data_IF_869960908671
#
_entry.id   IF_869960908671
#
_cell.length_a   1.000
_cell.length_b   1.000
_cell.length_c   1.000
_cell.angle_alpha   90.00
_cell.angle_beta   90.00
_cell.angle_gamma   90.00
#
_symmetry.space_group_name_H-M   'P 1'
#
loop_
_entity.id
_entity.type
_entity.pdbx_description
1 polymer ?
#
# COMPACT_ATOMS: atom_id res chain seq x y z
N UNK A 1 15.46 -8.35 -12.06
CA UNK A 1 15.01 -9.50 -11.59
C UNK A 1 13.95 -9.21 -11.05
N UNK A 2 12.85 -9.22 -10.65
CA UNK A 2 11.57 -9.44 -10.02
C UNK A 2 11.52 -10.72 -8.50
N UNK A 3 11.89 -10.04 -7.40
CA UNK A 3 11.75 -11.39 -6.97
C UNK A 3 10.26 -11.89 -6.45
N UNK A 4 10.33 -13.49 -7.12
CA UNK A 4 8.84 -14.08 -7.15
C UNK A 4 8.44 -14.14 -5.42
N UNK A 5 7.66 -13.77 -5.17
CA UNK A 5 7.42 -14.28 -3.52
C UNK A 5 5.63 -14.63 -3.37
N UNK A 6 5.66 -15.57 -2.20
CA UNK A 6 4.36 -15.94 -2.02
C UNK A 6 3.76 -15.54 -0.64
N UNK A 7 2.73 -14.58 -1.32
CA UNK A 7 1.89 -13.93 -0.56
C UNK A 7 0.49 -14.33 -0.36
N UNK A 8 0.30 -14.23 0.25
CA UNK A 8 -1.53 -14.52 1.29
C UNK A 8 -2.28 -13.14 1.22
N UNK A 9 -3.34 -13.17 0.88
CA UNK A 9 -4.47 -11.94 0.75
C UNK A 9 -5.52 -12.41 1.61
N UNK A 10 -6.02 -11.69 2.67
CA UNK A 10 -6.85 -12.01 3.54
C UNK A 10 -7.95 -10.81 3.14
N UNK A 11 -9.29 -11.27 2.68
CA UNK A 11 -10.41 -10.62 2.29
C UNK A 11 -10.48 -10.26 0.86
N UNK A 12 -10.89 -10.20 0.11
CA UNK A 12 -10.84 -10.31 -1.60
C UNK A 12 -12.77 -9.35 -1.78
N UNK A 13 -12.50 -8.30 -1.11
CA UNK A 13 -13.36 -7.08 -1.25
C UNK A 13 -12.42 -6.15 -1.99
N UNK A 14 -13.19 -5.10 -2.52
CA UNK A 14 -12.20 -4.10 -3.47
C UNK A 14 -10.96 -4.17 -3.59
N UNK A 15 -10.53 -3.80 -2.07
CA UNK A 15 -9.14 -3.53 -2.02
C UNK A 15 -8.18 -4.58 -2.08
N UNK A 16 -8.76 -5.92 -1.37
CA UNK A 16 -8.21 -7.08 -1.48
C UNK A 16 -8.06 -7.13 -3.41
N UNK A 17 -9.17 -7.74 -3.89
CA UNK A 17 -8.82 -7.89 -5.33
C UNK A 17 -8.22 -6.76 -5.96
N UNK A 18 -8.29 -5.54 -5.84
CA UNK A 18 -7.00 -4.51 -6.79
C UNK A 18 -6.28 -5.36 -6.45
N UNK A 19 -5.61 -5.00 -5.45
CA UNK A 19 -3.83 -6.08 -4.67
C UNK A 19 -3.59 -7.31 -5.44
N UNK A 20 -4.78 -8.20 -4.95
CA UNK A 20 -4.71 -9.91 -5.76
C UNK A 20 -4.17 -9.75 -7.52
N UNK A 21 -4.75 -8.38 -7.85
CA UNK A 21 -4.99 -8.24 -9.76
C UNK A 21 -3.54 -7.79 -9.85
N UNK A 22 -3.18 -7.09 -9.06
CA UNK A 22 -1.71 -6.20 -9.45
C UNK A 22 -0.79 -7.03 -9.22
N UNK A 23 -0.57 -7.31 -8.21
CA UNK A 23 0.75 -8.65 -7.66
C UNK A 23 0.51 -9.87 -8.52
N UNK A 24 -0.80 -10.63 -8.98
CA UNK A 24 -0.36 -11.41 -10.53
C UNK A 24 0.23 -10.78 -11.38
N UNK A 25 -0.39 -9.78 -11.81
CA UNK A 25 0.33 -9.51 -13.38
C UNK A 25 1.67 -9.11 -12.56
N UNK A 26 2.70 -8.58 -12.03
CA UNK A 26 3.36 -9.07 -11.14
C UNK A 26 4.39 -10.43 -11.24
N UNK A 27 3.64 -11.27 -10.95
CA UNK A 27 3.82 -12.55 -11.13
C UNK A 27 4.09 -13.40 -10.24
N UNK A 28 4.15 -12.28 -8.64
CA UNK A 28 3.69 -13.03 -7.55
C UNK A 28 2.79 -14.88 -7.22
N UNK A 29 3.51 -15.22 -6.49
CA UNK A 29 2.45 -16.46 -5.93
C UNK A 29 1.70 -16.33 -5.22
N UNK A 30 0.03 -16.20 -5.41
CA UNK A 30 -0.93 -15.69 -4.42
C UNK A 30 -2.04 -16.82 -3.99
N UNK A 31 -2.20 -16.72 -2.50
CA UNK A 31 -3.54 -17.56 -1.96
C UNK A 31 -4.35 -16.51 -1.34
N UNK A 32 -5.47 -16.59 -1.80
CA UNK A 32 -6.38 -15.42 -1.90
C UNK A 32 -7.46 -16.03 -0.39
N UNK A 33 -7.79 -15.33 0.91
CA UNK A 33 -8.75 -16.31 1.66
C UNK A 33 -9.87 -15.41 1.66
N UNK A 34 -11.03 -15.85 1.78
CA UNK A 34 -12.73 -15.22 2.15
C UNK A 34 -13.50 -15.98 2.50
N UNK A 35 -14.70 -15.19 3.24
CA UNK A 35 -15.47 -16.46 3.86
C UNK A 35 -16.99 -16.48 2.81
N UNK A 36 -16.37 -15.76 1.79
CA UNK A 36 -17.60 -15.18 0.33
C UNK A 36 -16.77 -16.07 -0.82
N UNK A 37 -17.41 -17.48 -1.06
CA UNK A 37 -17.18 -18.22 -1.72
C UNK A 37 -17.39 -18.08 -3.26
N UNK A 38 -18.38 -17.03 -3.44
CA UNK A 38 -19.01 -16.42 -4.77
C UNK A 38 -17.92 -15.26 -5.11
N UNK A 39 -17.19 -14.93 -4.55
CA UNK A 39 -16.27 -13.97 -4.73
C UNK A 39 -15.01 -14.41 -4.98
N UNK A 40 -14.78 -15.89 -4.13
CA UNK A 40 -13.22 -16.49 -4.44
C UNK A 40 -13.28 -16.78 -5.58
N UNK A 41 -14.49 -17.62 -5.90
CA UNK A 41 -14.57 -18.32 -7.80
C UNK A 41 -14.36 -17.22 -8.75
N UNK A 42 -15.01 -15.91 -8.47
CA UNK A 42 -14.82 -15.06 -9.84
C UNK A 42 -13.04 -14.85 -9.34
N UNK A 43 -12.81 -14.51 -8.72
CA UNK A 43 -11.31 -14.17 -8.66
C UNK A 43 -10.25 -14.97 -9.58
N UNK A 44 -10.70 -17.07 -8.99
CA UNK A 44 -9.91 -17.55 -9.48
C UNK A 44 -10.31 -17.77 -10.97
N UNK A 45 -11.58 -17.62 -11.50
CA UNK A 45 -11.49 -17.62 -12.74
C UNK A 45 -11.04 -16.14 -13.55
N UNK A 46 -10.49 -15.51 -13.01
CA UNK A 46 -10.38 -14.02 -13.49
C UNK A 46 -9.11 -13.89 -13.71
N UNK A 47 -7.98 -14.46 -12.14
CA UNK A 47 -6.99 -14.36 -12.25
C UNK A 47 -6.24 -16.08 -11.74
N UNK A 48 -4.41 -15.67 -12.18
CA UNK A 48 -3.92 -16.84 -11.61
C UNK A 48 -3.37 -17.26 -10.34
N UNK A 49 -4.96 -17.56 -9.35
CA UNK A 49 -4.30 -17.26 -7.77
C UNK A 49 -5.11 -18.89 -7.08
N UNK A 50 -4.61 -19.23 -5.82
CA UNK A 50 -5.16 -19.69 -5.16
C UNK A 50 -6.28 -19.72 -4.59
N UNK A 51 -7.28 -20.46 -3.43
CA UNK A 51 -7.74 -19.66 -3.00
C UNK A 51 -8.50 -20.59 -2.18
N UNK A 52 -8.57 -19.76 -0.76
CA UNK A 52 -8.84 -20.52 0.23
C UNK A 52 -10.55 -20.10 0.97
N UNK A 53 -11.22 -20.93 0.91
CA UNK A 53 -12.51 -20.34 1.67
C UNK A 53 -12.48 -20.82 3.34
N UNK A 54 -12.84 -19.44 4.12
CA UNK A 54 -12.96 -19.56 5.27
C UNK A 54 -12.64 -18.35 5.86
N UNK A 55 -12.44 -18.24 7.09
CA UNK A 55 -12.38 -17.15 8.62
C UNK A 55 -10.54 -16.93 8.36
N UNK A 56 -10.26 -16.18 7.87
CA UNK A 56 -8.42 -15.60 7.82
C UNK A 56 -8.30 -15.14 9.12
N UNK A 57 -8.71 -15.03 10.08
CA UNK A 57 -8.61 -15.04 11.42
C UNK A 57 -8.25 -16.82 12.21
N UNK A 58 -8.90 -18.22 11.18
CA UNK A 58 -8.41 -18.83 11.49
C UNK A 58 -7.26 -19.61 11.54
N UNK A 59 -6.48 -20.53 11.99
CA UNK A 59 -5.06 -20.95 12.62
C UNK A 59 -5.44 -21.87 11.42
N UNK A 60 -6.07 -23.06 11.37
CA UNK A 60 -6.25 -24.02 10.35
C UNK A 60 -6.54 -23.38 8.72
N UNK A 61 -7.46 -22.07 8.78
CA UNK A 61 -7.50 -21.85 7.34
C UNK A 61 -5.95 -21.44 7.50
N UNK A 62 -5.31 -20.05 7.79
CA UNK A 62 -4.18 -19.89 7.60
C UNK A 62 -3.04 -20.89 7.19
N UNK A 63 -3.00 -22.18 8.17
CA UNK A 63 -2.32 -23.28 7.32
C UNK A 63 -2.39 -23.93 6.46
N UNK A 64 -3.67 -23.99 5.70
CA UNK A 64 -4.15 -24.67 4.52
C UNK A 64 -3.80 -23.46 3.38
N UNK A 65 -3.71 -21.97 3.59
CA UNK A 65 -3.08 -20.89 2.50
C UNK A 65 -1.23 -20.80 2.81
N UNK A 66 -1.06 -21.97 3.49
CA UNK A 66 0.62 -21.80 3.68
C UNK A 66 1.04 -20.79 4.37
N UNK A 67 0.35 -20.12 4.92
CA UNK A 67 0.45 -18.51 5.51
C UNK A 67 2.15 -18.94 6.48
N UNK A 68 2.58 -20.26 6.81
CA UNK A 68 3.79 -20.61 7.79
C UNK A 68 4.57 -20.37 6.50
N UNK A 69 4.83 -20.45 5.66
CA UNK A 69 5.64 -20.33 4.84
C UNK A 69 5.80 -19.33 4.15
N UNK A 70 4.79 -18.67 3.93
CA UNK A 70 4.73 -17.37 3.11
C UNK A 70 5.46 -16.12 3.52
N UNK A 71 5.67 -15.40 2.72
CA UNK A 71 6.77 -14.09 2.69
C UNK A 71 6.09 -12.51 2.96
N UNK A 72 5.12 -12.59 2.84
CA UNK A 72 4.26 -11.62 3.36
C UNK A 72 2.63 -12.15 3.32
N UNK A 73 1.78 -11.85 4.20
CA UNK A 73 0.40 -12.00 4.60
C UNK A 73 -0.26 -10.57 4.77
N UNK A 74 -1.31 -10.13 3.90
CA UNK A 74 -1.55 -8.65 3.60
C UNK A 74 -3.31 -8.87 4.24
N UNK A 75 -3.91 -8.58 5.15
CA UNK A 75 -5.36 -8.56 5.51
C UNK A 75 -5.93 -7.02 5.81
N UNK A 76 -7.10 -7.11 4.73
CA UNK A 76 -7.98 -6.45 3.91
C UNK A 76 -8.97 -6.36 4.00
N UNK A 77 -9.84 -7.09 5.32
CA UNK A 77 -10.87 -7.46 4.96
C UNK A 77 -11.65 -6.62 5.00
N UNK A 78 -13.09 -6.10 5.81
CA UNK A 78 -14.06 -5.10 6.19
C UNK A 78 -13.77 -4.90 7.55
N UNK A 79 -13.46 -5.39 8.93
CA UNK A 79 -13.13 -5.27 10.54
C UNK A 79 -11.60 -4.87 10.37
N UNK A 80 -11.42 -4.15 11.27
CA UNK A 80 -9.93 -3.60 11.68
C UNK A 80 -9.67 -4.71 12.64
N UNK A 81 -10.29 -4.67 13.56
CA UNK A 81 -9.52 -5.77 14.47
C UNK A 81 -9.63 -7.59 14.09
N UNK A 82 -10.35 -7.97 13.09
CA UNK A 82 -10.18 -9.20 12.32
C UNK A 82 -8.49 -8.96 11.27
N UNK A 83 -8.54 -7.82 11.22
CA UNK A 83 -6.82 -8.02 9.90
C UNK A 83 -5.85 -7.50 11.15
N UNK A 84 -6.02 -7.13 12.29
CA UNK A 84 -5.30 -6.91 12.87
C UNK A 84 -4.70 -8.47 13.88
N UNK A 85 -6.25 -9.38 14.31
CA UNK A 85 -6.41 -10.71 14.65
C UNK A 85 -4.99 -11.52 13.76
N UNK A 86 -5.24 -11.46 12.04
CA UNK A 86 -5.01 -12.11 10.97
C UNK A 86 -3.95 -12.13 11.04
N UNK A 87 -3.22 -10.94 11.01
CA UNK A 87 -2.08 -10.64 11.46
C UNK A 87 -0.80 -11.30 12.86
N UNK A 88 -1.61 -11.35 13.81
CA UNK A 88 -1.33 -11.73 14.86
C UNK A 88 -0.83 -13.53 14.37
N UNK A 89 -2.11 -13.91 14.26
CA UNK A 89 -1.80 -15.37 13.85
C UNK A 89 -1.13 -15.42 12.98
N UNK A 90 -0.76 -14.95 11.47
CA UNK A 90 0.42 -15.09 10.51
C UNK A 90 1.62 -15.00 11.50
N UNK A 91 1.70 -14.04 11.86
CA UNK A 91 3.21 -14.09 12.67
C UNK A 91 3.72 -14.93 13.26
N UNK A 92 2.91 -15.32 14.37
CA UNK A 92 2.55 -16.49 15.35
C UNK A 92 2.71 -17.48 14.34
N UNK A 93 2.74 -17.93 12.99
CA UNK A 93 2.91 -19.48 12.30
C UNK A 93 3.75 -19.23 11.72
N UNK A 94 4.32 -18.10 11.32
CA UNK A 94 5.84 -17.87 10.83
C UNK A 94 6.00 -16.96 9.89
N UNK A 95 5.28 -16.40 9.12
CA UNK A 95 5.04 -15.45 7.87
C UNK A 95 5.98 -14.47 8.31
N UNK A 96 6.42 -14.11 7.40
CA UNK A 96 7.61 -13.17 7.43
C UNK A 96 7.51 -11.67 8.03
N UNK A 97 6.69 -11.05 6.90
CA UNK A 97 6.02 -9.79 6.75
C UNK A 97 4.25 -10.29 6.87
N UNK A 98 3.66 -9.03 7.80
CA UNK A 98 2.19 -8.99 7.63
C UNK A 98 2.08 -7.32 7.40
N UNK A 99 1.25 -7.08 6.71
CA UNK A 99 0.50 -5.80 6.96
C UNK A 99 -1.04 -5.97 7.03
N UNK A 100 -1.51 -5.38 7.61
CA UNK A 100 -3.05 -4.71 8.43
C UNK A 100 -3.38 -3.54 7.70
N UNK A 101 -4.71 -3.43 7.12
CA UNK A 101 -5.26 -2.21 7.02
C UNK A 101 -6.01 -2.10 8.04
N UNK A 102 -6.01 -0.50 8.81
CA UNK A 102 -6.71 -0.02 9.83
C UNK A 102 -7.45 1.20 9.77
N UNK A 103 -8.69 1.05 9.35
CA UNK A 103 -9.35 2.67 8.93
C UNK A 103 -9.67 3.27 10.11
N UNK A 104 -10.13 2.87 11.38
CA UNK A 104 -10.49 3.56 12.60
C UNK A 104 -9.15 4.45 13.12
N UNK A 105 -9.07 5.65 12.98
CA UNK A 105 -7.63 6.52 13.71
C UNK A 105 -7.75 6.20 15.07
N UNK A 106 -8.92 5.92 16.00
CA UNK A 106 -8.63 5.76 17.55
C UNK A 106 -7.75 4.39 17.87
N UNK A 107 -7.30 3.78 16.58
CA UNK A 107 -6.01 2.60 16.52
C UNK A 107 -4.57 3.02 16.54
N UNK A 108 -4.85 4.21 15.88
CA UNK A 108 -3.46 4.86 15.71
C UNK A 108 -2.33 4.87 16.70
N UNK A 109 -2.95 5.12 18.33
CA UNK A 109 -1.97 5.02 19.26
C UNK A 109 -1.73 3.72 19.83
N UNK A 110 -2.77 2.99 20.14
CA UNK A 110 -2.84 1.47 20.40
C UNK A 110 -1.75 0.72 19.61
N UNK A 111 -1.79 0.77 18.16
CA UNK A 111 -1.39 0.36 17.19
C UNK A 111 0.38 0.52 17.63
N UNK A 112 0.36 1.92 17.35
CA UNK A 112 1.61 2.50 17.56
C UNK A 112 2.45 1.53 18.64
N UNK A 113 2.05 1.51 20.22
CA UNK A 113 2.41 1.18 21.15
C UNK A 113 2.52 -0.20 21.19
N UNK A 114 1.66 -0.84 20.47
CA UNK A 114 1.91 -2.90 20.56
C UNK A 114 2.23 -3.05 19.20
N UNK A 115 2.43 -2.49 18.26
CA UNK A 115 3.12 -2.91 17.35
C UNK A 115 4.63 -3.96 16.91
N UNK A 116 5.06 -4.03 17.88
CA UNK A 116 5.76 -5.48 18.03
C UNK A 116 5.26 -6.58 18.86
N UNK A 117 4.65 -6.25 19.53
CA UNK A 117 3.64 -7.40 20.20
C UNK A 117 2.61 -7.84 18.90
N UNK A 118 2.08 -7.29 18.23
CA UNK A 118 1.26 -7.55 17.43
C UNK A 118 1.81 -8.00 15.82
N UNK A 119 3.49 -7.89 16.09
CA UNK A 119 4.19 -8.47 15.23
C UNK A 119 3.24 -7.98 13.57
N UNK A 120 3.47 -6.84 14.01
CA UNK A 120 2.88 -5.67 11.90
C UNK A 120 4.50 -5.14 11.38
N UNK A 121 4.65 -5.89 10.41
CA UNK A 121 5.70 -5.13 9.51
C UNK A 121 4.80 -3.75 9.38
N UNK A 122 4.00 -3.41 8.81
CA UNK A 122 3.37 -2.18 8.25
C UNK A 122 1.35 -2.37 8.79
N UNK A 123 1.36 -0.95 9.23
CA UNK A 123 -0.28 -0.56 9.05
C UNK A 123 -0.86 0.58 7.80
N UNK A 124 -1.84 0.36 7.26
CA UNK A 124 -2.36 0.66 5.82
C UNK A 124 -3.63 1.25 6.27
N UNK A 125 -4.19 2.76 5.85
CA UNK A 125 -5.45 3.34 5.63
C UNK A 125 -5.39 4.00 4.67
N UNK A 126 -6.34 2.85 3.41
CA UNK A 126 -6.17 3.24 2.26
C UNK A 126 -6.72 4.87 1.93
N UNK A 127 -7.81 4.89 2.65
CA UNK A 127 -9.04 6.04 2.90
C UNK A 127 -7.85 7.21 3.48
N UNK A 128 -7.27 7.21 4.22
CA UNK A 128 -6.49 8.07 4.93
C UNK A 128 -5.33 9.15 3.77
N UNK A 129 -4.73 7.90 3.12
CA UNK A 129 -3.72 7.72 1.99
C UNK A 129 -4.19 8.73 0.74
N UNK A 130 -5.84 8.29 0.46
CA UNK A 130 -6.50 8.83 -0.62
C UNK A 130 -6.41 10.52 -0.27
N UNK A 131 -7.37 10.41 1.01
CA UNK A 131 -7.78 12.02 1.89
C UNK A 131 -6.66 12.83 1.81
N UNK A 132 -5.17 12.46 1.74
CA UNK A 132 -4.02 13.20 2.03
C UNK A 132 -3.32 13.22 0.76
N UNK A 133 -3.87 12.34 0.05
CA UNK A 133 -3.23 13.18 -2.01
C UNK A 133 -4.06 13.75 -2.48
N UNK A 134 -5.69 13.64 -2.08
CA UNK A 134 -6.37 14.73 -2.50
C UNK A 134 -6.15 16.18 -1.89
N UNK A 135 -5.72 16.39 -0.61
CA UNK A 135 -5.35 17.67 0.07
C UNK A 135 -3.85 18.21 -1.21
N UNK A 136 -3.16 17.50 -1.15
CA UNK A 136 -2.08 17.57 -1.59
C UNK A 136 -2.31 18.37 -3.22
N UNK A 137 -2.91 17.23 -3.85
CA UNK A 137 -3.84 18.02 -5.47
C UNK A 137 -4.01 19.67 -5.34
N UNK A 138 -5.29 19.74 -4.16
CA UNK A 138 -5.60 20.74 -3.80
C UNK A 138 -5.17 21.93 -3.51
N UNK A 139 -4.03 21.72 -3.14
CA UNK A 139 -3.33 22.83 -2.36
C UNK A 139 -2.00 23.17 -3.37
N UNK A 140 -1.67 22.75 -4.32
CA UNK A 140 -0.58 22.68 -5.42
C UNK A 140 -1.27 22.39 -6.80
N UNK A 141 -2.80 22.87 -7.38
CA UNK A 141 -3.16 22.45 -8.32
C UNK A 141 -2.34 22.81 -9.63
N UNK A 142 -1.23 23.58 -9.16
CA UNK A 142 -0.33 23.52 -10.49
C UNK A 142 1.04 22.54 -10.82
N UNK A 143 1.10 21.73 -9.70
CA UNK A 143 1.78 20.68 -9.97
C UNK A 143 1.05 19.53 -10.64
N UNK A 144 2.40 18.88 -11.60
CA UNK A 144 1.74 17.78 -12.97
C UNK A 144 2.05 16.57 -11.42
N UNK A 145 3.26 16.34 -11.08
CA UNK A 145 3.64 15.42 -9.95
C UNK A 145 4.03 16.05 -8.96
N UNK A 146 3.88 15.19 -7.88
CA UNK A 146 4.88 15.34 -6.40
C UNK A 146 4.70 14.11 -5.76
N UNK A 147 5.88 13.72 -5.35
CA UNK A 147 6.31 12.84 -4.59
C UNK A 147 7.59 13.13 -3.54
N UNK A 148 6.79 12.48 -2.18
CA UNK A 148 7.73 13.04 -0.84
C UNK A 148 8.38 11.73 -0.78
N UNK A 149 9.57 12.08 -0.05
CA UNK A 149 10.61 10.79 0.25
C UNK A 149 11.46 12.06 1.25
N UNK A 150 12.32 10.84 2.30
CA UNK A 150 12.96 11.13 3.67
C UNK A 150 12.07 11.20 4.20
N UNK A 151 10.93 11.06 4.65
CA UNK A 151 9.69 11.00 5.50
C UNK A 151 9.18 12.37 5.39
N UNK A 152 9.21 13.18 4.57
CA UNK A 152 8.33 14.03 3.93
C UNK A 152 9.41 15.70 4.04
N UNK A 153 10.91 15.03 4.57
CA UNK A 153 12.04 16.00 4.17
C UNK A 153 12.36 16.45 2.81
N UNK A 154 12.09 16.16 2.11
CA UNK A 154 12.44 16.22 0.50
C UNK A 154 11.53 15.77 -0.25
N UNK A 155 10.89 16.92 -0.82
CA UNK A 155 10.22 16.56 -1.89
C UNK A 155 10.38 16.32 -3.72
N UNK A 156 10.27 15.93 -4.59
CA UNK A 156 10.41 16.09 -5.75
C UNK A 156 9.09 16.64 -6.65
N UNK A 157 9.09 17.37 -7.15
CA UNK A 157 8.41 18.21 -7.88
C UNK A 157 7.90 18.47 -9.26
N UNK A 158 7.44 17.79 -10.23
CA UNK A 158 6.95 18.17 -11.40
C UNK A 158 5.66 19.15 -11.68
N UNK A 159 6.63 20.34 -12.65
CA UNK A 159 5.44 21.65 -12.75
C UNK A 159 5.92 21.92 -14.44
N UNK A 160 4.85 22.22 -14.88
CA UNK A 160 4.46 22.40 -16.11
C UNK A 160 4.90 24.29 -16.14
N UNK A 161 5.80 25.30 -16.86
CA UNK A 161 5.93 26.57 -16.68
C UNK A 161 5.12 27.44 -18.23
N UNK A 162 3.85 27.81 -17.67
CA UNK A 162 3.09 28.73 -18.13
C UNK A 162 3.91 29.92 -19.03
N UNK A 163 3.28 30.16 -20.12
CA UNK A 163 3.49 31.35 -21.09
C UNK A 163 3.70 32.27 -20.30
N UNK A 164 4.43 33.86 -20.14
CA UNK A 164 4.92 34.82 -19.20
C UNK A 164 5.43 34.32 -17.78
N UNK A 165 5.91 33.17 -17.44
CA UNK A 165 6.29 32.72 -16.19
C UNK A 165 8.23 32.94 -16.22
N UNK A 166 8.63 33.42 -15.46
CA UNK A 166 9.86 34.64 -15.23
C UNK A 166 11.21 34.26 -15.18
N UNK A 167 10.77 32.75 -15.55
CA UNK A 167 11.74 31.57 -15.57
C UNK A 167 12.24 30.88 -16.98
N UNK A 168 10.88 31.18 -17.95
CA UNK A 168 10.84 30.96 -19.00
C UNK A 168 12.08 32.22 -19.54
N UNK A 169 13.16 31.45 -20.53
CA UNK A 169 14.14 31.62 -21.32
C UNK A 169 15.68 32.29 -20.33
N UNK A 170 15.42 31.60 -19.04
CA UNK A 170 16.64 31.84 -18.26
C UNK A 170 17.32 30.39 -18.04
N UNK A 171 18.68 30.73 -18.10
CA UNK A 171 19.88 29.57 -17.64
C UNK A 171 19.49 29.26 -16.35
N UNK A 172 19.74 27.79 -15.99
CA UNK A 172 19.59 26.84 -14.67
C UNK A 172 20.03 27.99 -13.42
N UNK A 173 21.37 28.54 -13.69
CA UNK A 173 22.31 28.79 -12.88
C UNK A 173 21.45 30.29 -12.38
N UNK A 174 20.82 30.79 -12.64
CA UNK A 174 19.63 31.61 -12.26
C UNK A 174 18.48 31.06 -11.85
N UNK A 175 17.86 30.05 -11.11
CA UNK A 175 16.91 29.49 -10.60
C UNK A 175 16.57 29.51 -9.52
N UNK A 176 17.61 30.21 -8.53
CA UNK A 176 17.70 30.19 -6.86
C UNK A 176 17.37 31.81 -6.84
N UNK A 177 17.48 32.63 -7.62
CA UNK A 177 17.70 33.76 -7.63
C UNK A 177 16.00 34.21 -8.50
N UNK A 178 15.64 33.45 -9.23
CA UNK A 178 14.53 34.05 -10.28
C UNK A 178 13.43 33.01 -9.28
N UNK A 179 13.24 32.30 -8.84
CA UNK A 179 12.07 31.41 -8.20
C UNK A 179 12.32 31.61 -6.67
N UNK A 180 13.08 32.07 -6.41
CA UNK A 180 13.28 32.70 -4.77
C UNK A 180 12.91 31.26 -3.96
N UNK A 181 13.58 30.33 -4.40
CA UNK A 181 13.37 28.84 -3.09
C UNK A 181 14.74 28.41 -3.73
N UNK A 182 14.42 27.43 -2.79
CA UNK A 182 15.89 26.39 -2.37
C UNK A 182 15.26 25.43 -2.82
N UNK A 183 15.35 24.94 -4.06
CA UNK A 183 15.74 24.01 -4.79
C UNK A 183 16.31 23.32 -5.86
N UNK A 184 16.56 22.23 -6.18
CA UNK A 184 17.74 22.00 -7.64
C UNK A 184 16.82 21.18 -8.53
N UNK A 185 17.17 21.80 -9.70
CA UNK A 185 16.14 21.36 -10.73
C UNK A 185 17.19 19.93 -11.22
N UNK A 186 16.12 18.99 -11.46
CA UNK A 186 16.93 17.87 -11.87
C UNK A 186 16.45 17.31 -13.00
N UNK A 187 15.49 17.71 -13.62
CA UNK A 187 15.60 17.47 -15.23
C UNK A 187 14.66 19.00 -15.84
N UNK A 188 14.52 18.78 -17.36
CA UNK A 188 14.04 20.10 -18.03
C UNK A 188 13.17 19.08 -19.26
N UNK A 189 12.17 18.95 -19.52
CA UNK A 189 11.56 18.63 -20.83
C UNK A 189 11.03 20.05 -21.52
#
# INVERSE_FOLDING_TARGET
MIYNMKIVIVGDGKVGYTLTKSLSEEGHDLVVIDNNRRILLASQESLDVAVVDGNGASVEVQREAGVDTADLLIAATNGDETNLLCCMVAKKLGCKHTIARVRNPEYDQQIRFMREELGLSMVINPEKAAALEIFRLLQFPSFLKRDSFARGNAEHVELKLKDGNPLIGKPLQQFRTVADVNALVCAVE
#
